data_IF_697995606917
#
_entry.id   IF_697995606917
#
_cell.length_a   1.000
_cell.length_b   1.000
_cell.length_c   1.000
_cell.angle_alpha   90.00
_cell.angle_beta   90.00
_cell.angle_gamma   90.00
#
_symmetry.space_group_name_H-M   'P 1'
#
loop_
_entity.id
_entity.type
_entity.pdbx_description
1 polymer ?
#
# COMPACT_ATOMS: atom_id res chain seq x y z
N UNK A 1 34.32 43.88 50.09
CA UNK A 1 34.14 44.18 49.44
C UNK A 1 34.57 43.55 47.97
N UNK A 2 35.45 42.32 48.36
CA UNK A 2 35.63 41.43 46.89
C UNK A 2 35.27 39.93 47.50
N UNK A 3 34.56 39.79 48.43
CA UNK A 3 33.64 38.10 48.33
C UNK A 3 32.32 37.80 47.28
N UNK A 4 31.62 39.00 47.16
CA UNK A 4 30.40 38.91 45.96
C UNK A 4 31.19 38.78 44.47
N UNK A 5 32.04 39.43 44.34
CA UNK A 5 33.03 39.50 42.64
C UNK A 5 32.86 38.15 42.63
N UNK A 6 33.94 36.99 43.32
CA UNK A 6 34.20 35.87 43.34
C UNK A 6 33.03 34.83 43.18
N UNK A 7 31.95 34.85 43.64
CA UNK A 7 30.62 34.34 44.00
C UNK A 7 30.17 34.41 42.58
N UNK A 8 30.15 35.56 42.16
CA UNK A 8 29.44 36.52 40.71
C UNK A 8 29.84 35.55 39.76
N UNK A 9 31.64 35.02 39.58
CA UNK A 9 32.33 34.72 38.61
C UNK A 9 32.51 33.17 38.94
N UNK A 10 32.04 32.65 39.68
CA UNK A 10 32.24 31.23 39.89
C UNK A 10 30.92 30.56 39.43
N UNK A 11 29.69 31.29 39.75
CA UNK A 11 28.81 31.18 39.33
C UNK A 11 28.09 31.04 37.82
N UNK A 12 28.86 32.18 36.90
CA UNK A 12 29.31 32.39 35.47
C UNK A 12 29.89 31.14 34.82
N UNK A 13 31.28 31.16 35.42
CA UNK A 13 31.89 29.43 35.24
C UNK A 13 31.10 28.44 35.63
N UNK A 14 30.60 28.19 36.39
CA UNK A 14 29.96 26.82 36.51
C UNK A 14 28.15 27.07 35.77
N UNK A 15 27.59 28.23 35.36
CA UNK A 15 26.55 27.83 34.30
C UNK A 15 26.82 27.87 32.70
N UNK A 16 28.09 27.98 32.35
CA UNK A 16 29.16 28.07 30.90
C UNK A 16 29.55 26.71 31.21
N UNK A 17 29.95 26.21 32.13
CA UNK A 17 30.36 24.52 32.05
C UNK A 17 29.27 23.49 31.74
N UNK A 18 27.94 24.03 32.90
CA UNK A 18 26.71 23.22 32.67
C UNK A 18 26.28 23.26 31.21
N UNK A 19 26.59 24.62 30.74
CA UNK A 19 25.36 24.93 29.06
C UNK A 19 26.61 23.58 28.31
N UNK A 20 27.93 24.04 28.49
CA UNK A 20 28.98 22.95 27.47
C UNK A 20 28.61 21.93 28.03
N UNK A 21 28.18 20.75 28.75
CA UNK A 21 27.85 19.95 29.39
C UNK A 21 27.40 18.94 28.81
N UNK A 22 26.28 20.16 28.70
CA UNK A 22 24.56 19.76 28.31
C UNK A 22 24.51 19.53 26.67
N UNK A 23 25.03 20.59 26.41
CA UNK A 23 25.50 20.95 24.91
C UNK A 23 26.36 19.88 23.90
N UNK A 24 27.58 19.69 25.07
CA UNK A 24 28.43 18.54 24.84
C UNK A 24 27.46 16.85 24.46
N UNK A 25 26.69 16.92 26.06
CA UNK A 25 26.29 15.52 26.03
C UNK A 25 24.64 15.64 25.03
N UNK A 26 23.93 16.28 24.87
CA UNK A 26 22.98 16.26 23.54
C UNK A 26 23.56 15.62 22.06
N UNK A 27 25.11 16.00 21.72
CA UNK A 27 26.16 15.71 20.94
C UNK A 27 26.54 14.65 20.52
N UNK A 28 26.71 14.36 21.90
CA UNK A 28 27.17 12.85 22.50
C UNK A 28 26.43 11.93 22.16
N UNK A 29 26.46 11.20 20.56
CA UNK A 29 25.61 10.28 19.93
C UNK A 29 25.83 8.80 20.74
N UNK A 30 24.87 8.09 21.37
CA UNK A 30 24.90 7.05 22.48
C UNK A 30 26.19 6.12 22.10
N UNK A 31 27.17 5.90 22.65
CA UNK A 31 28.25 5.05 22.51
C UNK A 31 27.55 3.24 22.90
N UNK A 32 26.68 2.95 21.86
CA UNK A 32 26.43 1.73 21.29
C UNK A 32 26.26 1.80 20.03
N UNK A 33 27.08 1.80 19.13
CA UNK A 33 27.72 1.04 17.98
C UNK A 33 28.23 0.15 19.20
N UNK A 34 27.59 -0.73 18.41
CA UNK A 34 27.94 -2.56 19.01
C UNK A 34 27.92 -2.80 17.05
N UNK A 35 29.67 -2.26 17.00
CA UNK A 35 30.23 -2.45 15.64
C UNK A 35 29.98 -4.53 15.48
N UNK A 36 29.21 -4.94 15.08
CA UNK A 36 28.27 -5.96 14.99
C UNK A 36 29.10 -6.73 13.67
N UNK A 37 29.48 -7.68 13.92
CA UNK A 37 30.20 -8.51 12.35
C UNK A 37 29.09 -8.09 11.40
N UNK A 38 29.08 -7.44 11.11
CA UNK A 38 27.84 -6.84 9.67
C UNK A 38 29.09 -6.82 8.12
N UNK A 39 30.43 -7.12 8.14
CA UNK A 39 30.90 -7.16 7.21
C UNK A 39 30.98 -8.12 6.11
N UNK A 40 31.37 -9.77 6.65
CA UNK A 40 30.04 -10.77 6.21
C UNK A 40 29.11 -11.08 5.78
N UNK A 41 28.16 -10.52 6.51
CA UNK A 41 26.41 -11.10 5.99
C UNK A 41 25.98 -9.66 5.11
N UNK A 42 26.92 -8.55 4.82
CA UNK A 42 26.94 -7.47 4.26
C UNK A 42 27.33 -7.89 2.94
N UNK A 43 28.40 -8.72 3.09
CA UNK A 43 29.37 -8.98 1.61
C UNK A 43 28.53 -10.16 0.91
N UNK A 44 28.40 -11.29 1.49
CA UNK A 44 27.13 -12.38 1.26
C UNK A 44 25.86 -11.56 0.66
N UNK A 45 25.07 -10.38 0.74
CA UNK A 45 23.64 -10.12 0.67
C UNK A 45 23.96 -9.66 -0.53
N UNK A 46 25.09 -8.20 -0.42
CA UNK A 46 25.31 -7.49 -1.89
C UNK A 46 25.66 -8.34 -3.19
N UNK A 47 26.40 -9.88 -2.82
CA UNK A 47 26.92 -10.97 -3.55
C UNK A 47 25.38 -11.71 -4.14
N UNK A 48 24.71 -12.34 -3.43
CA UNK A 48 23.43 -12.67 -3.55
C UNK A 48 22.90 -12.21 -4.41
N UNK A 49 22.53 -9.94 -4.39
CA UNK A 49 22.18 -9.54 -4.99
C UNK A 49 22.43 -9.51 -6.57
N UNK A 50 24.06 -9.58 -6.58
CA UNK A 50 24.43 -9.62 -7.96
C UNK A 50 24.24 -10.51 -8.78
N UNK A 51 24.36 -11.73 -7.93
CA UNK A 51 23.83 -13.37 -8.90
C UNK A 51 22.84 -13.26 -8.96
N UNK A 52 21.22 -12.60 -8.31
CA UNK A 52 20.22 -12.62 -8.55
C UNK A 52 20.33 -12.01 -9.73
N UNK A 53 20.61 -10.62 -9.78
CA UNK A 53 20.59 -9.79 -11.20
C UNK A 53 20.81 -10.31 -12.70
N UNK A 54 21.67 -11.25 -12.32
CA UNK A 54 22.63 -12.35 -13.46
C UNK A 54 22.19 -13.38 -13.73
N UNK A 55 21.25 -13.84 -12.77
CA UNK A 55 20.21 -14.39 -13.31
C UNK A 55 20.84 -15.91 -12.68
N UNK A 56 21.40 -16.10 -11.87
CA UNK A 56 22.50 -17.10 -11.08
C UNK A 56 21.54 -17.10 -9.67
N UNK A 57 21.29 -18.40 -9.22
CA UNK A 57 20.84 -19.14 -7.86
C UNK A 57 21.86 -18.79 -7.04
N UNK A 58 21.56 -17.97 -5.95
CA UNK A 58 21.85 -17.75 -4.78
C UNK A 58 20.85 -17.89 -3.73
N UNK A 59 21.63 -18.84 -2.92
CA UNK A 59 21.03 -19.48 -1.35
C UNK A 59 21.81 -18.68 -0.35
N UNK A 60 20.70 -17.68 0.12
CA UNK A 60 20.43 -16.81 1.18
C UNK A 60 20.12 -17.98 2.67
N UNK A 61 21.44 -18.36 3.46
CA UNK A 61 20.46 -18.67 4.71
C UNK A 61 20.69 -17.57 5.84
N UNK A 62 19.53 -17.24 6.03
CA UNK A 62 19.46 -16.36 7.24
C UNK A 62 18.50 -15.87 7.66
N UNK A 63 17.94 -15.69 9.08
CA UNK A 63 16.55 -14.99 9.45
C UNK A 63 16.10 -13.44 9.22
N UNK A 64 15.19 -13.17 8.70
CA UNK A 64 14.72 -11.90 8.85
C UNK A 64 15.08 -11.05 10.16
N UNK A 65 15.71 -9.87 10.14
CA UNK A 65 15.61 -9.26 10.99
C UNK A 65 14.29 -8.86 11.88
N UNK A 66 14.17 -9.05 12.75
CA UNK A 66 12.96 -8.42 13.21
C UNK A 66 12.84 -7.32 13.49
N UNK A 67 11.56 -6.34 13.08
CA UNK A 67 11.54 -4.90 13.52
C UNK A 67 11.87 -4.36 14.97
N UNK A 68 12.70 -3.04 14.72
CA UNK A 68 13.13 -2.32 15.98
C UNK A 68 11.48 -1.72 15.98
N UNK A 69 10.34 -1.43 15.76
CA UNK A 69 9.57 -0.62 15.80
C UNK A 69 8.75 -0.34 17.38
N UNK A 70 9.48 -1.06 17.84
CA UNK A 70 8.62 -1.45 19.19
C UNK A 70 9.76 -0.73 19.96
N UNK A 71 10.60 -0.45 19.89
CA UNK A 71 12.07 0.08 21.05
C UNK A 71 12.42 1.32 20.87
N UNK A 72 12.20 2.13 19.48
CA UNK A 72 12.85 3.47 19.07
C UNK A 72 11.54 4.47 18.97
N UNK A 73 12.20 6.08 19.34
CA UNK A 73 11.67 6.91 18.29
C UNK A 73 11.51 6.66 16.98
N UNK A 74 10.45 7.54 16.40
CA UNK A 74 10.00 7.26 15.19
C UNK A 74 11.29 7.92 14.54
N UNK A 75 11.53 9.65 14.96
CA UNK A 75 12.61 9.74 14.48
C UNK A 75 13.99 8.96 14.18
N UNK A 76 14.12 8.08 15.25
CA UNK A 76 15.48 7.07 15.46
C UNK A 76 14.99 5.84 14.18
N UNK A 77 13.80 5.43 14.47
CA UNK A 77 13.49 4.44 13.49
C UNK A 77 13.65 4.86 11.83
N UNK A 78 13.12 5.82 11.40
CA UNK A 78 12.73 6.40 9.94
C UNK A 78 14.46 6.17 9.54
N UNK A 79 15.90 6.94 10.60
CA UNK A 79 17.03 6.85 9.94
C UNK A 79 17.74 5.34 9.86
N UNK A 80 17.55 4.61 10.90
CA UNK A 80 17.79 3.21 11.09
C UNK A 80 17.27 2.20 10.29
N UNK A 81 16.21 2.68 9.67
CA UNK A 81 15.57 1.58 8.49
C UNK A 81 15.52 2.35 7.42
N UNK A 82 16.44 3.63 6.96
CA UNK A 82 16.82 4.34 5.69
C UNK A 82 15.41 5.00 5.22
N UNK A 83 14.51 5.44 6.00
CA UNK A 83 13.37 5.89 4.74
C UNK A 83 13.64 7.14 4.31
N UNK A 84 13.03 7.18 2.85
CA UNK A 84 13.28 8.36 2.67
C UNK A 84 12.44 9.61 2.98
N UNK A 85 12.83 10.55 3.56
CA UNK A 85 12.05 11.76 4.08
C UNK A 85 12.23 12.86 3.51
N UNK A 86 12.99 12.86 2.36
CA UNK A 86 12.61 13.82 1.49
C UNK A 86 12.35 13.75 0.37
N UNK A 87 11.79 14.86 -1.27
CA UNK A 87 11.53 14.26 -2.12
C UNK A 87 12.52 14.34 -3.18
N UNK A 88 13.56 13.72 -3.31
CA UNK A 88 14.14 12.85 -4.13
C UNK A 88 14.71 14.04 -5.57
N UNK A 89 13.26 14.18 -6.59
CA UNK A 89 13.23 15.49 -7.44
C UNK A 89 12.05 16.22 -7.92
N UNK A 90 12.59 17.26 -8.29
CA UNK A 90 11.17 18.30 -9.01
C UNK A 90 9.85 17.60 -9.56
N UNK A 91 10.53 16.40 -10.08
CA UNK A 91 9.50 15.77 -11.08
C UNK A 91 8.53 14.99 -10.28
N UNK A 92 9.32 14.43 -9.15
CA UNK A 92 8.74 13.67 -7.95
C UNK A 92 7.40 14.63 -7.46
N UNK A 93 7.87 15.50 -6.92
CA UNK A 93 7.03 16.30 -6.27
C UNK A 93 6.05 16.77 -7.06
N UNK A 94 6.10 16.97 -7.95
CA UNK A 94 5.31 17.53 -8.91
C UNK A 94 4.39 16.50 -9.13
N UNK A 95 4.42 15.40 -8.98
CA UNK A 95 3.22 14.13 -9.43
C UNK A 95 3.22 12.88 -8.10
N UNK A 96 2.28 13.90 -7.17
CA UNK A 96 2.20 13.08 -6.02
C UNK A 96 0.99 11.52 -6.29
N UNK A 97 1.77 10.35 -5.51
CA UNK A 97 0.73 9.14 -5.86
C UNK A 97 0.38 9.08 -4.32
N UNK A 98 -0.87 8.33 -4.53
CA UNK A 98 -2.02 7.93 -3.59
C UNK A 98 -1.74 6.25 -3.61
N UNK A 99 -1.31 5.38 -2.92
CA UNK A 99 -1.68 3.83 -2.09
C UNK A 99 -2.80 3.69 -1.49
N UNK A 100 -3.39 2.65 -1.90
CA UNK A 100 -4.24 1.81 -1.33
C UNK A 100 -3.69 0.55 -0.76
N UNK A 101 -3.56 0.09 0.33
CA UNK A 101 -2.82 -1.55 0.71
C UNK A 101 -3.55 -1.92 1.75
N UNK A 102 -3.97 -3.32 0.99
CA UNK A 102 -5.11 -4.14 1.81
C UNK A 102 -4.06 -5.10 2.50
N UNK A 103 -4.22 -5.55 3.70
CA UNK A 103 -3.17 -6.80 4.54
C UNK A 103 -4.20 -7.06 5.24
N UNK A 104 -3.52 -8.36 5.69
CA UNK A 104 -4.49 -9.30 6.35
C UNK A 104 -3.32 -10.36 7.66
N UNK A 105 -1.82 -9.74 7.27
CA UNK A 105 -1.09 -11.17 8.06
C UNK A 105 0.60 -10.54 7.70
N UNK A 106 1.33 -11.33 8.78
CA UNK A 106 2.66 -10.82 8.11
C UNK A 106 3.32 -9.59 7.85
N UNK A 107 3.34 -8.86 9.44
CA UNK A 107 4.16 -7.53 9.50
C UNK A 107 5.33 -6.87 8.53
N UNK A 108 6.45 -7.85 8.92
CA UNK A 108 7.65 -7.71 8.35
C UNK A 108 7.37 -7.33 6.55
N UNK A 109 6.98 -8.23 6.12
CA UNK A 109 6.79 -8.35 4.48
C UNK A 109 6.03 -6.89 4.42
N UNK A 110 5.13 -6.40 4.79
CA UNK A 110 4.18 -5.57 4.69
C UNK A 110 5.15 -4.03 5.14
N UNK A 111 5.69 -4.06 6.55
CA UNK A 111 6.51 -2.82 6.33
C UNK A 111 8.06 -2.96 5.41
N UNK A 112 8.36 -4.12 4.75
CA UNK A 112 9.39 -4.17 3.67
C UNK A 112 8.86 -3.58 2.96
N UNK A 113 7.76 -3.47 1.94
CA UNK A 113 6.78 -3.01 0.80
C UNK A 113 6.44 -1.39 1.21
N UNK A 114 6.06 -1.16 2.47
CA UNK A 114 5.76 0.03 2.89
C UNK A 114 7.19 0.73 2.40
N UNK A 115 8.28 0.51 3.20
CA UNK A 115 9.37 1.05 2.99
C UNK A 115 10.02 1.42 1.57
N UNK A 116 9.80 0.13 0.53
CA UNK A 116 10.20 0.35 -0.79
C UNK A 116 9.55 1.01 -1.76
N UNK A 117 7.89 1.21 -0.99
CA UNK A 117 7.28 2.54 -1.83
C UNK A 117 7.42 3.93 -1.41
N UNK A 118 7.61 4.04 -0.07
CA UNK A 118 7.47 5.30 0.88
C UNK A 118 8.58 6.51 0.24
N UNK A 119 7.64 7.77 0.14
CA UNK A 119 8.05 8.85 0.07
C UNK A 119 7.45 9.95 0.23
N UNK A 120 7.93 11.19 1.17
CA UNK A 120 7.02 12.10 1.50
C UNK A 120 5.92 13.14 1.03
N UNK A 121 5.94 12.96 -0.30
CA UNK A 121 5.14 13.69 -1.31
C UNK A 121 3.83 13.22 -1.29
N UNK A 122 4.29 11.58 -1.08
CA UNK A 122 2.98 10.58 -1.57
C UNK A 122 2.06 10.95 -0.64
N UNK A 123 0.71 9.25 -0.59
CA UNK A 123 -0.25 9.12 0.43
C UNK A 123 -0.54 8.20 0.63
N UNK A 124 -0.48 7.68 1.80
CA UNK A 124 -0.81 5.87 1.82
C UNK A 124 -1.46 5.71 2.97
N UNK A 125 -2.92 5.10 2.35
CA UNK A 125 -4.10 4.29 2.57
C UNK A 125 -4.13 3.10 3.19
N UNK A 126 -3.64 2.68 4.68
CA UNK A 126 -3.70 1.32 4.74
C UNK A 126 -5.15 0.49 5.03
N UNK A 127 -5.49 -0.47 4.60
CA UNK A 127 -6.54 -1.05 5.13
C UNK A 127 -6.01 -2.80 5.90
N UNK A 128 -6.17 -2.85 7.03
CA UNK A 128 -6.14 -4.12 7.97
C UNK A 128 -7.09 -4.60 8.24
N UNK A 129 -7.48 -6.19 7.37
CA UNK A 129 -8.74 -6.99 7.66
C UNK A 129 -8.99 -6.65 9.22
N UNK A 130 -10.70 -7.07 9.40
CA UNK A 130 -11.23 -6.84 10.66
C UNK A 130 -10.53 -8.62 11.46
N UNK A 131 -9.98 -9.71 10.70
CA UNK A 131 -10.40 -10.65 11.33
C UNK A 131 -8.43 -11.03 11.48
N UNK A 132 -7.29 -10.27 11.39
CA UNK A 132 -6.18 -9.98 11.74
C UNK A 132 -5.96 -9.95 12.96
N UNK A 133 -4.62 -10.39 13.74
CA UNK A 133 -4.80 -10.18 15.25
C UNK A 133 -4.41 -8.56 15.46
N UNK A 134 -4.78 -8.74 16.82
CA UNK A 134 -4.60 -7.34 17.28
C UNK A 134 -3.50 -7.02 17.41
N UNK A 135 -2.13 -8.07 17.30
CA UNK A 135 -0.54 -7.56 17.59
C UNK A 135 -0.45 -7.02 15.63
N UNK A 136 -0.99 -7.47 14.69
CA UNK A 136 -0.72 -7.04 13.59
C UNK A 136 -1.67 -5.46 13.66
N UNK A 137 -2.31 -5.42 14.19
CA UNK A 137 -3.32 -4.17 13.54
C UNK A 137 -2.26 -2.90 14.53
N UNK A 138 -1.84 -3.03 15.79
CA UNK A 138 -0.94 -2.61 16.79
C UNK A 138 0.05 -2.01 15.83
N UNK A 139 1.10 -2.85 15.46
CA UNK A 139 2.26 -2.75 14.97
C UNK A 139 1.68 -2.11 13.22
N UNK A 140 1.01 -2.18 12.83
CA UNK A 140 0.62 -1.77 11.46
C UNK A 140 0.02 0.25 12.41
N UNK A 141 -0.22 0.32 13.16
CA UNK A 141 -0.89 1.61 13.56
C UNK A 141 0.57 2.45 13.98
N UNK A 142 1.14 1.52 14.77
CA UNK A 142 2.33 2.13 15.38
C UNK A 142 3.04 2.47 14.54
N UNK A 143 3.61 2.07 13.04
CA UNK A 143 4.60 1.83 11.88
C UNK A 143 3.73 3.23 11.52
N UNK A 144 2.53 2.79 11.13
CA UNK A 144 2.22 5.04 10.46
C UNK A 144 1.77 5.49 11.47
N UNK A 145 2.04 5.88 12.16
CA UNK A 145 1.66 7.13 13.29
C UNK A 145 2.90 7.83 13.58
N UNK A 146 4.30 6.88 13.04
CA UNK A 146 5.67 7.51 12.21
C UNK A 146 5.35 8.79 11.18
N UNK A 147 4.25 8.58 10.25
CA UNK A 147 4.82 9.56 8.98
C UNK A 147 3.65 10.59 8.75
N UNK A 148 3.36 11.18 8.37
CA UNK A 148 1.66 11.98 8.36
C UNK A 148 1.07 11.70 6.92
N UNK A 149 1.49 11.62 5.84
CA UNK A 149 0.81 11.04 4.91
C UNK A 149 0.63 9.94 5.38
N UNK A 150 0.88 8.67 6.08
CA UNK A 150 0.10 7.44 6.10
C UNK A 150 -0.87 7.03 7.08
N UNK A 151 -1.92 6.45 6.86
CA UNK A 151 -2.98 6.52 8.06
C UNK A 151 -3.47 5.35 7.27
N UNK A 152 -4.28 4.25 8.72
CA UNK A 152 -5.30 3.34 8.36
C UNK A 152 -6.48 3.58 7.99
N UNK A 153 -7.12 2.95 7.11
CA UNK A 153 -8.47 3.24 6.53
C UNK A 153 -9.62 3.76 8.03
N UNK A 154 -10.26 4.82 7.89
CA UNK A 154 -11.53 4.98 8.56
C UNK A 154 -12.18 3.77 8.50
N UNK A 155 -12.52 2.86 8.19
CA UNK A 155 -13.92 1.82 7.91
C UNK A 155 -13.36 0.58 7.61
N UNK A 156 -12.50 -0.38 7.96
CA UNK A 156 -12.43 -1.63 8.17
C UNK A 156 -13.24 -2.55 7.93
N UNK A 157 -13.07 -3.76 6.70
CA UNK A 157 -13.93 -4.73 6.61
C UNK A 157 -13.58 -5.83 6.90
N UNK A 158 -14.15 -6.86 7.37
CA UNK A 158 -13.83 -8.60 7.12
C UNK A 158 -13.97 -8.96 6.34
N UNK A 159 -12.50 -8.96 5.26
CA UNK A 159 -12.85 -9.17 3.55
C UNK A 159 -12.59 -10.87 3.75
N UNK A 160 -13.88 -11.70 2.73
CA UNK A 160 -14.05 -12.71 1.92
C UNK A 160 -13.50 -12.88 0.60
N UNK A 161 -12.77 -13.86 0.86
CA UNK A 161 -11.97 -14.50 -0.78
C UNK A 161 -13.54 -13.86 -1.95
N UNK A 162 -13.24 -13.81 -3.02
CA UNK A 162 -14.02 -13.44 -3.89
C UNK A 162 -15.14 -12.82 -3.85
N UNK A 163 -15.11 -12.30 -2.24
CA UNK A 163 -16.47 -11.56 -2.05
C UNK A 163 -16.48 -9.81 -2.60
N UNK A 164 -17.54 -9.26 -2.14
CA UNK A 164 -17.73 -7.71 -2.46
C UNK A 164 -16.87 -7.01 -1.29
N UNK A 165 -16.42 -7.56 0.11
CA UNK A 165 -16.05 -6.85 1.00
C UNK A 165 -14.36 -6.60 0.26
N UNK A 166 -13.79 -7.39 -0.09
CA UNK A 166 -12.55 -7.33 -1.24
C UNK A 166 -12.51 -5.71 -1.56
N UNK A 167 -13.51 -5.50 -2.50
CA UNK A 167 -13.57 -4.53 -3.12
C UNK A 167 -14.16 -3.35 -2.44
N UNK A 168 -14.97 -3.29 -1.91
CA UNK A 168 -15.05 -2.43 0.27
C UNK A 168 -13.93 -2.24 0.55
N UNK A 169 -13.23 -2.75 0.78
CA UNK A 169 -12.14 -2.26 1.46
C UNK A 169 -10.75 -1.56 0.62
N UNK A 170 -11.08 -1.80 -0.66
CA UNK A 170 -10.63 -0.67 -1.32
C UNK A 170 -11.05 0.75 -1.70
N UNK A 171 -12.13 0.59 -1.69
CA UNK A 171 -13.49 1.67 -1.99
C UNK A 171 -13.58 2.66 -0.65
N UNK A 172 -13.25 2.06 1.08
CA UNK A 172 -13.27 2.62 2.05
C UNK A 172 -11.60 3.72 1.93
N UNK A 173 -10.46 3.13 1.10
CA UNK A 173 -9.31 3.50 1.55
C UNK A 173 -9.45 4.91 0.31
N UNK A 174 -10.09 4.94 -0.56
CA UNK A 174 -9.76 5.73 -1.94
C UNK A 174 -11.04 6.85 -1.16
N UNK A 175 -12.16 6.85 -0.23
CA UNK A 175 -12.88 7.79 0.10
C UNK A 175 -11.44 8.41 0.93
N UNK A 176 -11.18 7.63 1.51
CA UNK A 176 -10.09 8.43 2.56
C UNK A 176 -9.39 9.59 2.18
N UNK A 177 -8.65 8.54 1.13
CA UNK A 177 -7.52 9.54 0.41
C UNK A 177 -8.02 10.53 -0.58
N UNK A 178 -9.24 10.80 -1.11
CA UNK A 178 -9.92 11.81 -1.69
C UNK A 178 -10.50 13.04 -1.01
N UNK A 179 -10.51 12.63 0.52
CA UNK A 179 -10.50 13.72 1.51
C UNK A 179 -9.13 14.14 2.26
N UNK A 180 -7.84 13.64 1.64
CA UNK A 180 -6.60 14.17 1.93
C UNK A 180 -6.00 15.56 1.10
N UNK A 181 -5.48 16.38 1.67
CA UNK A 181 -5.13 17.77 1.33
C UNK A 181 -3.72 16.76 0.28
N UNK A 182 -3.22 15.94 0.02
CA UNK A 182 -2.28 15.95 -0.72
C UNK A 182 -3.08 15.56 -2.11
N UNK A 183 -2.31 16.91 -3.25
CA UNK A 183 -3.10 16.86 -4.00
C UNK A 183 -2.87 15.40 -5.47
N UNK A 184 -2.59 14.19 -5.03
CA UNK A 184 -2.04 13.19 -5.58
C UNK A 184 -3.04 13.05 -7.29
N UNK A 185 -2.26 12.54 -7.81
CA UNK A 185 -2.71 12.07 -9.12
C UNK A 185 -3.16 10.93 -9.61
N UNK A 186 -2.47 9.62 -9.27
CA UNK A 186 -3.24 8.34 -9.27
C UNK A 186 -3.24 8.14 -8.07
N UNK A 187 -3.96 6.72 -7.88
CA UNK A 187 -3.54 5.77 -6.94
C UNK A 187 -3.33 4.62 -7.58
N UNK A 188 -2.72 3.83 -6.86
CA UNK A 188 -2.25 2.39 -6.96
C UNK A 188 -2.65 1.61 -5.74
N UNK A 189 -3.29 0.41 -6.07
CA UNK A 189 -3.68 -0.41 -4.90
C UNK A 189 -2.68 -1.97 -5.40
N UNK A 190 -2.27 -2.02 -3.72
CA UNK A 190 -1.36 -2.77 -3.63
C UNK A 190 -2.16 -4.01 -2.52
N UNK A 191 -1.37 -5.43 -2.44
CA UNK A 191 -1.89 -5.84 -1.21
C UNK A 191 -0.27 -6.46 -0.51
N UNK A 192 -0.44 -6.64 0.52
CA UNK A 192 0.55 -6.94 1.90
C UNK A 192 1.77 -8.02 0.99
N UNK A 193 1.86 -8.72 0.12
CA UNK A 193 2.63 -9.33 -0.53
C UNK A 193 2.97 -9.22 -2.15
N UNK A 194 2.32 -7.79 -2.24
CA UNK A 194 3.15 -7.19 -3.70
C UNK A 194 4.65 -6.28 -3.50
N UNK A 195 5.14 -6.40 -4.00
CA UNK A 195 6.36 -5.61 -4.20
C UNK A 195 7.00 -4.52 -5.12
N UNK A 196 7.38 -3.21 -5.29
CA UNK A 196 8.00 -2.67 -6.17
C UNK A 196 8.85 -3.14 -7.25
N UNK A 197 8.79 -3.52 -8.59
CA UNK A 197 9.78 -3.46 -9.79
C UNK A 197 10.45 -2.38 -10.16
N UNK A 198 9.69 -1.04 -10.10
CA UNK A 198 10.54 0.02 -10.69
C UNK A 198 10.50 1.17 -9.23
N UNK A 199 11.45 1.82 -9.59
CA UNK A 199 10.98 3.30 -8.51
C UNK A 199 10.15 4.05 -8.80
N UNK A 200 10.21 5.10 -7.61
CA UNK A 200 8.83 5.91 -7.61
C UNK A 200 9.09 7.20 -9.20
N UNK A 201 9.91 7.62 -9.09
CA UNK A 201 10.48 7.92 -10.28
C UNK A 201 10.01 7.51 -12.08
N UNK A 202 9.93 6.29 -11.83
CA UNK A 202 9.73 5.32 -12.69
C UNK A 202 8.37 5.08 -13.08
N UNK A 203 7.84 4.93 -12.00
CA UNK A 203 6.45 4.99 -11.92
C UNK A 203 5.76 5.70 -12.43
N UNK A 204 6.38 7.12 -11.84
CA UNK A 204 5.51 8.65 -12.02
C UNK A 204 5.75 8.86 -13.93
N UNK A 205 6.73 8.43 -14.76
CA UNK A 205 7.33 8.33 -15.71
C UNK A 205 6.57 7.57 -16.96
N UNK A 206 6.16 6.60 -16.34
CA UNK A 206 5.26 5.33 -17.32
C UNK A 206 3.87 5.97 -16.84
N UNK A 207 3.54 6.42 -15.58
CA UNK A 207 1.90 7.11 -15.52
C UNK A 207 1.78 7.96 -16.62
N UNK A 208 2.46 9.28 -16.47
CA UNK A 208 2.68 10.11 -17.52
C UNK A 208 2.36 10.12 -18.61
N UNK A 209 2.96 8.17 -19.32
CA UNK A 209 2.62 8.10 -20.83
C UNK A 209 1.49 8.05 -20.70
N UNK A 210 0.26 8.05 -19.74
CA UNK A 210 -1.21 6.99 -20.46
C UNK A 210 -1.90 8.54 -19.92
N UNK A 211 -1.41 9.74 -19.90
CA UNK A 211 -1.99 11.19 -20.19
C UNK A 211 -3.35 11.43 -19.83
N UNK A 212 -2.80 11.08 -18.47
CA UNK A 212 -4.58 10.99 -17.41
C UNK A 212 -5.64 9.82 -17.89
N UNK A 213 -5.32 8.97 -18.52
CA UNK A 213 -6.07 7.38 -18.62
C UNK A 213 -6.21 6.71 -17.31
N UNK A 214 -6.85 5.71 -16.94
CA UNK A 214 -6.62 4.86 -15.90
C UNK A 214 -5.96 3.49 -16.67
N UNK A 215 -5.62 2.22 -15.82
CA UNK A 215 -4.84 1.53 -16.24
C UNK A 215 -5.78 0.42 -15.35
N UNK A 216 -6.88 -0.42 -16.10
CA UNK A 216 -7.75 -1.22 -15.62
C UNK A 216 -7.58 -2.35 -16.99
N UNK A 217 -6.81 -3.31 -17.12
CA UNK A 217 -6.53 -3.90 -17.99
C UNK A 217 -7.39 -5.24 -17.87
N UNK A 218 -7.86 -5.81 -19.04
CA UNK A 218 -9.38 -6.59 -19.02
C UNK A 218 -10.13 -6.45 -20.83
N UNK A 219 -10.90 -7.64 -20.70
CA UNK A 219 -11.22 -8.03 -21.80
C UNK A 219 -13.10 -8.74 -21.42
N UNK A 220 -13.71 -8.86 -22.28
CA UNK A 220 -14.94 -9.38 -22.49
C UNK A 220 -14.67 -10.28 -21.28
N UNK A 221 -16.18 -10.84 -21.39
CA UNK A 221 -16.55 -11.78 -20.15
C UNK A 221 -15.90 -13.26 -20.91
N UNK A 222 -14.59 -14.06 -20.28
CA UNK A 222 -14.50 -15.58 -21.17
C UNK A 222 -15.64 -16.37 -20.05
N UNK A 223 -15.51 -17.82 -20.80
CA UNK A 223 -16.63 -18.10 -20.89
C UNK A 223 -16.72 -18.97 -19.14
N UNK A 224 -15.53 -18.87 -18.52
CA UNK A 224 -15.54 -19.57 -17.15
C UNK A 224 -16.04 -18.21 -15.52
N UNK A 225 -15.66 -17.02 -16.60
CA UNK A 225 -15.99 -15.67 -16.13
C UNK A 225 -18.03 -15.48 -15.50
N UNK A 226 -18.50 -15.82 -17.29
CA UNK A 226 -20.02 -15.50 -17.01
C UNK A 226 -20.66 -15.69 -15.86
N UNK A 227 -20.66 -16.80 -15.30
CA UNK A 227 -21.30 -17.04 -14.08
C UNK A 227 -21.23 -16.51 -13.09
N UNK A 228 -19.81 -16.09 -13.00
CA UNK A 228 -19.92 -15.16 -11.72
C UNK A 228 -20.99 -13.59 -11.67
N UNK A 229 -21.29 -13.51 -12.56
CA UNK A 229 -22.22 -12.38 -12.60
C UNK A 229 -23.47 -12.56 -13.22
N UNK A 230 -23.72 -13.73 -13.88
CA UNK A 230 -25.28 -14.51 -13.98
C UNK A 230 -25.91 -14.84 -12.79
N UNK A 231 -25.13 -15.22 -11.70
CA UNK A 231 -26.18 -15.80 -10.48
C UNK A 231 -25.56 -14.90 -9.16
N UNK A 232 -26.38 -14.92 -8.54
CA UNK A 232 -26.38 -14.23 -7.07
C UNK A 232 -25.42 -14.69 -6.40
N UNK A 233 -24.27 -14.22 -5.86
CA UNK A 233 -23.41 -14.69 -4.90
C UNK A 233 -23.70 -14.04 -3.70
N UNK A 234 -23.68 -14.84 -2.67
CA UNK A 234 -23.62 -14.01 -0.98
C UNK A 234 -22.59 -14.17 -0.30
N UNK A 235 -21.49 -13.51 0.46
CA UNK A 235 -20.19 -13.78 1.67
C UNK A 235 -21.70 -14.65 2.68
N UNK A 236 -20.47 -15.86 3.34
CA UNK A 236 -21.10 -16.27 4.26
C UNK A 236 -19.79 -16.53 5.25
N UNK A 237 -19.99 -16.12 6.41
CA UNK A 237 -18.97 -15.95 7.60
C UNK A 237 -19.49 -16.42 8.82
N UNK A 238 -18.50 -17.77 9.10
CA UNK A 238 -18.64 -18.67 10.17
C UNK A 238 -17.52 -18.89 11.06
N UNK A 239 -17.72 -19.24 12.39
CA UNK A 239 -16.63 -19.46 13.14
C UNK A 239 -15.69 -20.88 12.32
N UNK A 240 -15.83 -21.62 11.58
CA UNK A 240 -15.22 -22.30 10.69
C UNK A 240 -14.72 -21.53 9.24
N UNK A 241 -14.72 -20.67 8.63
CA UNK A 241 -14.41 -20.10 7.72
C UNK A 241 -15.23 -18.66 7.29
N UNK A 242 -14.69 -18.34 5.90
CA UNK A 242 -15.53 -17.20 5.45
C UNK A 242 -15.46 -17.64 3.88
N UNK A 243 -16.70 -17.24 3.31
CA UNK A 243 -16.37 -18.09 1.62
C UNK A 243 -17.60 -17.32 1.29
N UNK A 244 -17.70 -17.59 -0.39
CA UNK A 244 -18.64 -16.83 -1.19
C UNK A 244 -19.68 -17.86 -1.70
N UNK A 245 -20.83 -18.06 -1.35
CA UNK A 245 -21.48 -19.07 -2.24
C UNK A 245 -22.38 -18.56 -3.20
N UNK A 246 -22.84 -19.70 -4.21
CA UNK A 246 -23.17 -19.24 -5.73
C UNK A 246 -24.93 -19.81 -5.14
N UNK A 247 -25.49 -18.94 -5.34
CA UNK A 247 -27.27 -18.80 -4.87
C UNK A 247 -27.88 -19.69 -6.17
N UNK A 248 -27.30 -19.45 -7.23
CA UNK A 248 -28.31 -20.36 -8.23
C UNK A 248 -29.43 -19.38 -8.72
N UNK A 249 -29.43 -18.21 -7.94
CA UNK A 249 -30.66 -17.64 -8.44
C UNK A 249 -30.01 -16.51 -9.89
N UNK A 250 -30.77 -16.47 -11.06
CA UNK A 250 -30.27 -14.96 -11.81
C UNK A 250 -30.16 -13.82 -10.69
N UNK A 251 -29.48 -12.87 -11.93
CA UNK A 251 -29.17 -11.79 -11.50
C UNK A 251 -29.95 -11.06 -12.43
N UNK A 252 -30.74 -9.69 -12.61
CA UNK A 252 -31.44 -8.81 -13.10
C UNK A 252 -30.17 -7.99 -13.91
N UNK A 253 -30.27 -8.00 -15.68
CA UNK A 253 -29.14 -7.19 -16.31
C UNK A 253 -28.47 -6.00 -15.57
N UNK A 254 -27.29 -5.98 -16.10
CA UNK A 254 -26.10 -4.79 -15.41
C UNK A 254 -27.09 -3.41 -15.52
N UNK A 255 -26.87 -2.77 -14.88
CA UNK A 255 -27.44 -1.03 -14.54
C UNK A 255 -27.46 -0.66 -15.97
N UNK A 256 -27.77 0.67 -16.91
CA UNK A 256 -27.56 1.38 -17.47
C UNK A 256 -27.19 0.86 -18.87
N UNK A 257 -27.70 -0.44 -18.91
CA UNK A 257 -27.32 -1.31 -20.47
C UNK A 257 -25.91 -1.03 -20.56
N UNK A 258 -25.03 -1.59 -19.22
CA UNK A 258 -23.73 -1.85 -19.52
C UNK A 258 -23.20 -3.00 -19.95
N UNK A 259 -22.22 -2.91 -20.64
CA UNK A 259 -21.44 -3.86 -20.96
C UNK A 259 -20.41 -4.56 -19.88
N UNK A 260 -20.86 -5.86 -19.14
CA UNK A 260 -19.62 -6.04 -18.25
C UNK A 260 -18.01 -6.53 -19.11
N UNK A 261 -17.23 -6.06 -17.99
CA UNK A 261 -15.74 -6.65 -18.88
C UNK A 261 -15.44 -7.51 -17.91
N UNK A 262 -13.93 -8.11 -17.85
CA UNK A 262 -13.10 -8.99 -16.19
C UNK A 262 -11.89 -8.71 -16.74
N UNK A 263 -11.07 -8.20 -15.60
CA UNK A 263 -9.54 -7.75 -15.37
C UNK A 263 -8.98 -8.29 -14.07
N UNK A 264 -8.53 -7.59 -13.89
CA UNK A 264 -8.36 -8.07 -12.32
C UNK A 264 -7.95 -6.93 -11.47
N UNK A 265 -8.06 -7.12 -9.83
CA UNK A 265 -8.55 -6.28 -9.07
C UNK A 265 -7.69 -5.14 -8.56
N UNK A 266 -6.52 -5.14 -8.93
CA UNK A 266 -5.64 -4.14 -9.30
C UNK A 266 -4.78 -3.56 -10.63
N UNK A 267 -5.18 -2.07 -10.31
CA UNK A 267 -5.44 -0.38 -10.91
C UNK A 267 -4.46 0.64 -10.35
N UNK A 268 -4.27 1.41 -11.31
CA UNK A 268 -3.92 2.64 -11.43
C UNK A 268 -5.48 3.69 -12.02
N UNK A 269 -5.62 4.28 -10.51
CA UNK A 269 -6.92 5.31 -10.99
C UNK A 269 -6.58 6.47 -10.96
N UNK A 270 -6.94 7.30 -11.76
CA UNK A 270 -6.71 8.83 -11.50
C UNK A 270 -7.86 9.41 -10.59
N UNK A 271 -7.21 10.69 -10.11
CA UNK A 271 -8.29 11.13 -9.01
C UNK A 271 -9.46 11.69 -9.59
N UNK A 272 -9.90 11.93 -10.47
CA UNK A 272 -11.30 12.14 -11.19
C UNK A 272 -11.90 11.02 -11.81
N UNK A 273 -10.97 9.62 -11.84
CA UNK A 273 -12.21 8.49 -11.94
C UNK A 273 -11.94 8.20 -10.38
N UNK A 274 -11.86 8.21 -9.41
CA UNK A 274 -11.90 7.96 -8.14
C UNK A 274 -13.52 8.83 -8.32
N UNK A 275 -12.83 10.09 -7.71
CA UNK A 275 -13.93 11.04 -7.44
C UNK A 275 -15.49 10.51 -8.58
N UNK A 276 -15.48 10.47 -9.74
CA UNK A 276 -16.51 9.77 -10.70
C UNK A 276 -16.87 8.35 -9.91
N UNK A 277 -16.73 7.42 -9.62
CA UNK A 277 -16.88 6.13 -8.51
C UNK A 277 -17.52 6.80 -7.73
N UNK A 278 -18.09 7.55 -6.67
CA UNK A 278 -18.40 7.85 -5.62
C UNK A 278 -19.44 9.10 -5.91
N UNK A 279 -19.57 9.61 -7.10
CA UNK A 279 -20.50 10.72 -7.86
C UNK A 279 -21.56 10.52 -8.63
N UNK A 280 -20.76 9.74 -9.40
CA UNK A 280 -21.73 9.25 -10.57
C UNK A 280 -22.77 8.23 -11.02
N UNK A 281 -24.01 8.47 -11.14
CA UNK A 281 -24.90 7.27 -10.53
C UNK A 281 -24.80 5.76 -11.28
N UNK A 282 -24.40 5.84 -12.58
CA UNK A 282 -23.88 4.77 -13.08
C UNK A 282 -22.99 3.83 -12.37
N UNK A 283 -21.62 4.82 -11.43
CA UNK A 283 -20.72 3.86 -10.79
C UNK A 283 -21.73 3.52 -9.61
N UNK A 284 -22.60 4.16 -9.25
CA UNK A 284 -22.89 3.54 -7.79
C UNK A 284 -24.12 2.75 -7.76
N UNK A 285 -24.75 2.91 -9.02
CA UNK A 285 -25.64 1.58 -9.58
C UNK A 285 -25.05 0.42 -9.92
N UNK A 286 -23.70 0.26 -10.76
CA UNK A 286 -23.19 -0.37 -10.75
C UNK A 286 -22.40 -1.15 -9.34
N UNK A 287 -21.91 -0.59 -8.67
CA UNK A 287 -21.34 -0.89 -7.26
C UNK A 287 -22.39 -1.54 -6.73
N UNK A 288 -23.81 -0.62 -6.75
CA UNK A 288 -24.42 -1.75 -6.09
C UNK A 288 -24.93 -3.03 -6.52
N UNK A 289 -25.39 -3.22 -7.93
CA UNK A 289 -25.14 -4.06 -8.54
C UNK A 289 -24.67 -5.21 -8.53
N UNK A 290 -23.10 -4.74 -8.35
CA UNK A 290 -21.98 -5.86 -8.00
C UNK A 290 -21.70 -6.41 -7.01
N UNK A 291 -22.60 -6.13 -5.67
CA UNK A 291 -22.12 -6.32 -4.20
C UNK A 291 -22.86 -8.03 -3.64
N UNK A 292 -23.27 -8.43 -4.53
CA UNK A 292 -23.92 -9.72 -4.77
C UNK A 292 -23.50 -10.79 -6.61
N UNK A 293 -22.15 -10.37 -6.63
CA UNK A 293 -21.03 -11.13 -7.51
C UNK A 293 -20.35 -11.95 -7.39
N UNK A 294 -19.91 -12.58 -7.84
CA UNK A 294 -18.68 -13.42 -7.32
C UNK A 294 -17.52 -12.78 -8.35
N UNK A 295 -16.35 -12.50 -7.17
CA UNK A 295 -14.85 -11.11 -7.20
C UNK A 295 -15.44 -9.87 -7.92
N UNK A 296 -16.06 -9.47 -7.41
CA UNK A 296 -16.49 -7.68 -8.31
C UNK A 296 -15.46 -7.25 -8.30
N UNK A 297 -14.24 -7.21 -7.67
CA UNK A 297 -12.95 -6.28 -7.96
C UNK A 297 -12.31 -6.51 -9.22
N UNK A 298 -12.84 -7.81 -9.74
CA UNK A 298 -12.08 -8.43 -11.04
C UNK A 298 -12.93 -8.01 -12.40
N UNK A 299 -14.26 -7.07 -12.15
CA UNK A 299 -15.32 -6.68 -12.77
C UNK A 299 -15.17 -4.94 -13.04
N UNK A 300 -15.92 -4.67 -11.84
CA UNK A 300 -16.39 -3.02 -11.43
C UNK A 300 -15.26 -2.24 -12.23
N UNK A 301 -13.55 -2.20 -11.47
CA UNK A 301 -13.00 -1.10 -12.35
C UNK A 301 -13.06 -1.51 -13.91
N UNK A 302 -12.66 -2.29 -14.22
CA UNK A 302 -12.85 -2.27 -16.22
C UNK A 302 -13.99 -2.11 -16.80
N UNK A 303 -15.03 -2.75 -15.61
CA UNK A 303 -16.64 -2.26 -16.65
C UNK A 303 -16.49 -0.50 -16.40
N UNK A 304 -16.73 0.29 -15.64
CA UNK A 304 -16.59 1.46 -15.12
C UNK A 304 -15.49 2.73 -16.31
N UNK A 305 -14.39 2.07 -16.46
CA UNK A 305 -13.69 2.46 -17.12
C UNK A 305 -13.68 2.58 -18.72
N UNK A 306 -14.60 1.31 -19.11
CA UNK A 306 -15.26 1.76 -20.23
C UNK A 306 -16.59 2.30 -20.43
N UNK A 307 -17.05 3.13 -19.64
CA UNK A 307 -18.27 3.35 -20.13
C UNK A 307 -17.94 4.53 -21.40
N UNK A 308 -19.00 4.65 -22.28
CA UNK A 308 -18.37 5.27 -23.52
C UNK A 308 -18.68 6.65 -23.21
N UNK A 309 -17.81 7.52 -23.49
CA UNK A 309 -17.78 8.68 -23.98
C UNK A 309 -17.65 9.85 -22.45
N UNK A 310 -16.89 8.76 -21.51
CA UNK A 310 -16.08 9.26 -20.03
C UNK A 310 -14.81 9.56 -20.32
N UNK A 311 -14.46 8.33 -20.31
CA UNK A 311 -12.90 8.54 -20.84
C UNK A 311 -12.45 8.10 -22.60
N UNK A 312 -11.56 8.46 -22.96
CA UNK A 312 -11.16 8.31 -24.36
C UNK A 312 -10.83 6.43 -24.47
N UNK A 313 -11.33 5.80 -25.71
CA UNK A 313 -10.95 4.46 -25.29
C UNK A 313 -9.94 3.99 -24.57
N UNK A 314 -9.93 3.05 -24.18
CA UNK A 314 -8.70 2.34 -23.58
C UNK A 314 -7.60 2.19 -24.49
N UNK A 315 -6.39 2.25 -24.11
CA UNK A 315 -5.28 1.75 -24.72
C UNK A 315 -5.63 0.51 -25.30
N UNK A 316 -5.53 -0.31 -25.89
CA UNK A 316 -5.34 -2.19 -26.18
C UNK A 316 -4.33 -2.30 -26.16
N UNK A 317 -4.06 -2.90 -25.07
CA UNK A 317 -3.00 -3.45 -24.82
C UNK A 317 -2.60 -4.93 -25.25
N UNK A 318 -1.65 -5.54 -26.55
CA UNK A 318 -1.65 -6.59 -26.63
C UNK A 318 -1.00 -7.10 -25.20
N UNK A 319 -1.72 -8.41 -24.73
CA UNK A 319 -1.24 -9.03 -23.41
C UNK A 319 0.28 -9.66 -24.00
N UNK A 320 1.16 -9.90 -23.34
CA UNK A 320 0.92 -9.58 -22.08
C UNK A 320 1.85 -9.00 -20.75
N UNK A 321 0.76 -7.88 -20.49
CA UNK A 321 1.61 -6.91 -19.67
C UNK A 321 0.81 -6.53 -18.42
N UNK A 322 0.50 -7.55 -17.36
CA UNK A 322 0.32 -7.62 -16.03
C UNK A 322 1.18 -6.17 -15.38
N UNK A 323 0.73 -5.62 -14.85
CA UNK A 323 1.52 -4.03 -13.64
C UNK A 323 2.42 -4.65 -13.77
N UNK A 324 3.46 -3.49 -14.80
CA UNK A 324 4.60 -3.95 -14.87
C UNK A 324 5.69 -3.32 -13.58
N UNK A 325 4.99 -2.35 -12.67
CA UNK A 325 5.54 -2.03 -12.07
C UNK A 325 5.27 -2.76 -10.42
N UNK A 326 4.61 -3.96 -10.51
CA UNK A 326 4.81 -5.10 -9.49
C UNK A 326 4.72 -6.12 -9.47
N UNK A 327 5.32 -6.95 -8.66
CA UNK A 327 5.58 -8.30 -8.35
C UNK A 327 5.22 -9.17 -7.56
N UNK A 328 4.30 -9.92 -8.02
CA UNK A 328 3.10 -10.74 -7.34
C UNK A 328 3.36 -11.88 -6.64
N UNK A 329 3.77 -11.96 -5.04
CA UNK A 329 4.22 -13.42 -4.51
C UNK A 329 3.49 -14.11 -4.22
N UNK A 330 2.02 -14.02 -4.43
CA UNK A 330 0.84 -14.44 -4.35
C UNK A 330 0.10 -13.43 -3.50
N UNK A 331 -1.00 -13.17 -3.54
CA UNK A 331 -2.17 -12.46 -2.68
C UNK A 331 -3.51 -12.86 -3.24
N UNK A 332 -4.07 -13.25 -1.63
CA UNK A 332 -5.33 -14.29 -1.72
C UNK A 332 -5.53 -15.06 -2.21
N UNK A 333 -4.54 -16.00 -2.57
CA UNK A 333 -4.99 -17.47 -2.89
C UNK A 333 -5.18 -17.71 -0.93
N UNK A 334 -6.60 -17.71 -0.09
CA UNK A 334 -7.13 -18.10 0.69
C UNK A 334 -7.26 -19.84 0.38
N UNK A 335 -5.84 -20.66 0.16
CA UNK A 335 -6.32 -22.07 0.09
C UNK A 335 -7.46 -22.82 1.07
N UNK A 336 -8.72 -23.64 0.63
CA UNK A 336 -9.23 -23.72 0.65
C UNK A 336 -8.54 -24.90 2.02
N UNK A 337 -8.99 -25.01 2.82
CA UNK A 337 -8.20 -26.07 3.90
C UNK A 337 -8.29 -27.94 3.17
N UNK A 338 -7.46 -28.40 2.69
CA UNK A 338 -7.28 -29.22 1.88
C UNK A 338 -8.21 -30.29 2.98
N UNK A 339 -8.84 -31.54 1.89
CA UNK A 339 -9.80 -31.99 2.41
C UNK A 339 -8.77 -33.40 3.02
#
# INVERSE_FOLDING_TARGET
>A
MNFWRYYVFAFALSSVVFVLVFYNSQLALPASYEKLNGSSERHFQVDACSDALEGKSSFLWGKSRPSLLKSVPCKDYLIQNHYITSTLSQEEAAFPLAYVMVIHKDFDTFERLFRAIYVPQNVYCVHVDEKASAELKESVWKLLSCFQNAFMASKIESVVYAGISRLQADLNCLKDLLASRVPWKYVLNTCGQDFPLKTNKEIIQHLKGFKGKNITPGVLPPAHAVGRTKYVHREHRSKQGSFVKNTRVLKTPPPHQLTIYFGTAYVALTRDFVNFVFNDRRAIDLLQWSKDTYSPDEHFWVTLNRIPGQYPAPFLFPAPFLFPFINRLSCLRFTPPEN
#
